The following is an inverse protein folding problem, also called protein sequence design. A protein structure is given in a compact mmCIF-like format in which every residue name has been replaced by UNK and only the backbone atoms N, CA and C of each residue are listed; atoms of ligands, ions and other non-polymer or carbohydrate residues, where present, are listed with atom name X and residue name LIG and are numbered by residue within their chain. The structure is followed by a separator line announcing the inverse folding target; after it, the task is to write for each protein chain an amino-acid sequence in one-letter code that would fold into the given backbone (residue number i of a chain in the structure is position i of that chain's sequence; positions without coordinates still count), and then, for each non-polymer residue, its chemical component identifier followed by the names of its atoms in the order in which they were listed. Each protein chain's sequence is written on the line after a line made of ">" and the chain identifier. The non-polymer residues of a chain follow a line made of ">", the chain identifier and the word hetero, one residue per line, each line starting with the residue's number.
data_IF_181005421477
#
_entry.id   IF_181005421477
#
_cell.length_a   1.000
_cell.length_b   1.000
_cell.length_c   1.000
_cell.angle_alpha   90.00
_cell.angle_beta   90.00
_cell.angle_gamma   90.00
#
_symmetry.space_group_name_H-M   'P 1'
#
loop_
_entity.id
_entity.type
_entity.pdbx_description
1 polymer ?
#
# COMPACT_ATOMS: atom_id res chain seq x y z
N UNK A 1 7.03 5.85 31.35
CA UNK A 1 7.66 6.87 30.73
C UNK A 1 7.32 7.07 29.40
N UNK A 2 7.36 8.63 29.29
CA UNK A 2 6.67 8.96 27.86
C UNK A 2 7.65 9.26 26.97
N UNK A 3 8.00 8.55 25.98
CA UNK A 3 8.98 8.78 24.83
C UNK A 3 9.02 10.23 24.04
N UNK A 4 9.17 11.08 23.65
CA UNK A 4 9.29 12.14 22.86
C UNK A 4 8.80 11.54 21.42
N UNK A 5 7.65 12.36 21.47
CA UNK A 5 7.16 11.09 19.72
C UNK A 5 7.44 12.49 18.55
N UNK A 6 7.87 11.87 17.84
CA UNK A 6 8.54 12.68 16.57
C UNK A 6 8.55 12.16 15.68
N UNK A 7 8.24 12.38 14.64
CA UNK A 7 8.18 12.04 12.78
C UNK A 7 9.49 12.00 12.68
N UNK A 8 9.98 10.88 12.25
CA UNK A 8 11.52 10.31 11.74
C UNK A 8 11.88 11.57 10.38
N UNK A 9 10.49 11.41 9.26
CA UNK A 9 10.41 12.63 8.15
C UNK A 9 11.11 13.77 8.52
N UNK A 10 11.05 14.43 9.36
CA UNK A 10 10.89 15.70 9.76
C UNK A 10 12.58 15.96 10.30
N UNK A 11 12.89 15.03 10.92
CA UNK A 11 14.49 15.17 11.85
C UNK A 11 15.58 14.48 10.84
N UNK A 12 15.05 13.80 9.63
CA UNK A 12 15.77 13.70 8.30
C UNK A 12 15.85 15.08 7.90
N UNK A 13 14.79 15.52 7.68
CA UNK A 13 14.73 17.28 6.89
C UNK A 13 16.04 17.93 7.67
N UNK A 14 15.35 17.86 9.10
CA UNK A 14 16.49 18.80 10.18
C UNK A 14 17.83 18.27 9.50
N UNK A 15 18.34 16.90 9.66
CA UNK A 15 19.77 16.44 9.77
C UNK A 15 19.74 17.36 8.39
N UNK A 16 19.56 17.11 6.98
CA UNK A 16 19.87 17.40 5.89
C UNK A 16 20.41 18.66 5.33
N UNK A 17 19.58 19.64 6.32
CA UNK A 17 20.12 20.88 6.13
C UNK A 17 21.45 21.23 7.24
N UNK A 18 21.17 20.33 8.89
CA UNK A 18 22.13 20.91 9.26
C UNK A 18 23.79 20.05 8.42
N UNK A 19 23.80 18.87 7.94
CA UNK A 19 24.69 18.74 6.78
C UNK A 19 25.13 19.33 5.80
N UNK A 20 23.82 19.74 4.78
CA UNK A 20 23.85 20.63 3.49
C UNK A 20 23.87 19.91 2.93
N UNK A 21 23.34 18.68 3.06
CA UNK A 21 23.30 17.38 1.90
C UNK A 21 22.08 17.22 1.57
N UNK A 22 21.77 16.27 0.18
CA UNK A 22 20.44 15.92 -0.36
C UNK A 22 19.95 14.67 0.77
N UNK A 23 18.32 15.03 0.49
CA UNK A 23 17.49 14.22 0.88
C UNK A 23 16.93 13.54 0.19
N UNK A 24 16.94 12.42 0.15
CA UNK A 24 15.81 11.17 -0.92
C UNK A 24 14.85 10.94 -0.09
N UNK A 25 13.34 11.25 -0.17
CA UNK A 25 12.16 10.61 0.30
C UNK A 25 11.80 9.70 -0.96
N UNK A 26 12.39 8.36 -0.71
CA UNK A 26 11.77 7.14 -0.95
C UNK A 26 10.54 6.41 -0.92
N UNK A 27 9.07 5.99 -1.79
CA UNK A 27 7.79 5.87 -1.45
C UNK A 27 7.54 5.19 -2.49
N UNK A 28 7.06 3.92 -2.54
CA UNK A 28 5.59 3.50 -3.59
C UNK A 28 4.53 3.96 -3.15
N UNK A 29 4.07 4.54 -2.13
CA UNK A 29 3.02 5.02 -2.01
C UNK A 29 3.37 6.32 -1.44
N UNK A 30 3.54 7.64 -1.63
CA UNK A 30 4.08 8.74 -0.68
C UNK A 30 2.76 9.26 0.00
N UNK A 31 2.89 9.61 1.05
CA UNK A 31 2.03 10.16 1.91
C UNK A 31 1.49 11.42 1.23
N UNK A 32 0.40 12.07 1.64
CA UNK A 32 -0.27 13.24 1.00
C UNK A 32 0.05 14.28 1.27
N UNK A 33 0.81 14.36 1.98
CA UNK A 33 1.53 15.88 2.08
C UNK A 33 2.75 16.13 1.58
N UNK A 34 3.76 14.85 1.16
CA UNK A 34 4.94 14.49 0.64
C UNK A 34 4.70 14.79 -0.80
N UNK A 35 4.03 14.32 -0.92
CA UNK A 35 3.20 14.31 -2.80
C UNK A 35 2.69 15.49 -3.32
N UNK A 36 1.82 16.27 -2.27
CA UNK A 36 1.27 17.53 -2.62
C UNK A 36 2.54 18.37 -2.57
N UNK A 37 3.49 18.88 -1.47
CA UNK A 37 5.17 19.32 -2.02
C UNK A 37 5.69 19.18 -3.03
N UNK A 38 5.30 17.78 -3.21
CA UNK A 38 6.37 17.44 -4.17
C UNK A 38 5.97 18.25 -6.12
N UNK A 39 4.02 18.22 -5.88
CA UNK A 39 3.26 18.38 -7.04
C UNK A 39 3.49 20.26 -7.01
N UNK A 40 3.55 21.22 -5.63
CA UNK A 40 3.78 22.08 -5.83
C UNK A 40 5.18 23.00 -6.05
N UNK A 41 5.94 21.78 -6.38
CA UNK A 41 7.62 22.30 -6.67
C UNK A 41 8.53 22.54 -5.74
N UNK A 42 7.91 22.28 -4.25
CA UNK A 42 8.66 22.08 -2.65
C UNK A 42 9.49 21.58 -2.62
N UNK A 43 9.49 20.16 -3.52
CA UNK A 43 9.85 18.94 -3.39
C UNK A 43 10.64 18.69 -5.23
N UNK A 44 11.45 18.12 -5.37
CA UNK A 44 11.52 18.10 -6.90
C UNK A 44 11.48 16.25 -6.82
N UNK A 45 10.36 15.90 -7.77
CA UNK A 45 9.58 14.78 -8.31
C UNK A 45 10.60 13.88 -8.71
N UNK A 46 10.62 12.66 -8.44
CA UNK A 46 11.96 12.50 -9.48
C UNK A 46 10.55 10.94 -9.43
N UNK A 47 10.23 10.29 -10.45
CA UNK A 47 9.49 9.01 -11.08
C UNK A 47 10.06 8.34 -11.80
N UNK A 48 10.02 6.79 -11.09
CA UNK A 48 10.28 5.75 -11.73
C UNK A 48 9.16 4.66 -12.57
N UNK A 49 8.65 5.27 -14.11
CA UNK A 49 6.87 4.97 -13.95
C UNK A 49 6.83 3.96 -14.37
N UNK A 50 8.54 3.05 -14.84
CA UNK A 50 8.46 1.68 -15.06
C UNK A 50 8.65 0.15 -14.39
N UNK A 51 8.08 -0.31 -14.08
CA UNK A 51 8.61 -2.21 -12.89
C UNK A 51 9.69 -2.37 -13.68
N UNK A 52 10.44 -2.48 -12.34
CA UNK A 52 11.63 -3.41 -12.63
C UNK A 52 11.47 -5.23 -12.86
N UNK A 53 11.78 -5.29 -14.19
CA UNK A 53 11.69 -6.49 -15.16
C UNK A 53 10.22 -6.71 -15.44
N UNK A 54 9.55 -5.56 -15.88
CA UNK A 54 8.48 -4.91 -16.69
C UNK A 54 7.38 -6.04 -16.19
N UNK A 55 7.55 -6.74 -14.98
CA UNK A 55 6.14 -7.48 -14.78
C UNK A 55 5.11 -6.99 -14.25
N UNK A 56 3.66 -8.11 -14.88
CA UNK A 56 2.56 -7.24 -15.00
C UNK A 56 1.83 -6.90 -13.36
N UNK A 57 0.37 -6.43 -13.55
CA UNK A 57 0.39 -6.49 -12.70
C UNK A 57 -0.90 -7.78 -12.14
N UNK A 58 -1.16 -7.86 -10.61
CA UNK A 58 -1.80 -8.66 -10.56
C UNK A 58 -3.05 -8.72 -11.06
N UNK A 59 -3.99 -9.81 -11.27
CA UNK A 59 -5.35 -9.61 -11.37
C UNK A 59 -5.92 -9.54 -10.32
N UNK A 60 -7.52 -8.59 -10.69
CA UNK A 60 -7.73 -7.90 -9.25
C UNK A 60 -9.38 -7.91 -9.90
N UNK A 61 -9.97 -8.69 -8.83
CA UNK A 61 -11.47 -8.96 -9.05
C UNK A 61 -12.10 -8.49 -7.71
N UNK A 62 -13.35 -7.44 -8.29
CA UNK A 62 -14.32 -6.55 -7.36
C UNK A 62 -15.63 -7.21 -7.74
N UNK A 63 -15.96 -7.89 -6.08
CA UNK A 63 -17.18 -9.03 -6.21
C UNK A 63 -17.97 -7.72 -5.46
N UNK A 64 -19.03 -7.81 -5.99
CA UNK A 64 -20.29 -7.64 -5.29
C UNK A 64 -20.97 -7.99 -4.34
N UNK A 65 -20.62 -8.35 -2.48
CA UNK A 65 -21.62 -8.94 -1.72
C UNK A 65 -22.82 -9.10 -1.63
N UNK A 66 -23.73 -7.96 -2.24
CA UNK A 66 -25.18 -7.89 -2.19
C UNK A 66 -25.65 -8.84 -3.63
N UNK A 67 -25.15 -8.92 -4.20
CA UNK A 67 -25.56 -10.01 -5.29
C UNK A 67 -24.98 -11.32 -4.39
N UNK A 68 -23.98 -12.09 -4.17
CA UNK A 68 -23.86 -13.05 -3.43
C UNK A 68 -24.94 -13.24 -2.07
N UNK A 69 -25.16 -12.11 -1.48
CA UNK A 69 -26.52 -12.38 -0.20
C UNK A 69 -27.81 -12.46 -1.38
N UNK A 70 -28.15 -12.04 -2.28
CA UNK A 70 -29.31 -12.56 -3.02
C UNK A 70 -29.55 -13.37 -3.59
N UNK A 71 -27.98 -14.48 -4.02
CA UNK A 71 -28.44 -15.34 -4.70
C UNK A 71 -27.98 -16.56 -3.73
N UNK A 72 -27.90 -16.17 -2.27
CA UNK A 72 -28.43 -17.10 -1.32
C UNK A 72 -27.21 -17.17 0.00
N UNK A 73 -25.86 -17.00 -0.65
CA UNK A 73 -24.55 -16.33 -0.09
C UNK A 73 -25.00 -15.75 1.26
N UNK A 74 -24.83 -15.88 2.24
CA UNK A 74 -24.97 -15.59 4.11
C UNK A 74 -24.00 -15.52 4.51
N UNK A 75 -22.89 -15.75 3.90
CA UNK A 75 -20.89 -15.64 4.79
C UNK A 75 -20.79 -14.45 4.35
N UNK A 76 -19.69 -14.52 5.24
CA UNK A 76 -18.69 -13.08 5.47
C UNK A 76 -17.68 -13.12 4.12
N UNK A 77 -18.01 -14.49 3.51
CA UNK A 77 -16.90 -14.21 2.08
C UNK A 77 -17.74 -14.82 0.63
N UNK A 78 -17.54 -14.22 -0.39
CA UNK A 78 -17.77 -14.73 -1.35
C UNK A 78 -17.30 -15.86 -1.93
N UNK A 79 -18.29 -17.23 -2.66
CA UNK A 79 -17.92 -18.02 -3.28
C UNK A 79 -16.76 -17.82 -3.64
N UNK A 80 -16.38 -16.75 -4.74
CA UNK A 80 -15.02 -16.89 -5.83
C UNK A 80 -14.29 -16.83 -4.44
N UNK A 81 -13.95 -15.99 -3.34
CA UNK A 81 -12.96 -15.84 -2.48
C UNK A 81 -12.66 -17.05 -1.58
N UNK A 82 -13.63 -17.96 -1.33
CA UNK A 82 -13.84 -19.26 -0.72
C UNK A 82 -12.96 -19.81 -1.48
N UNK A 83 -13.83 -20.11 -3.03
CA UNK A 83 -12.86 -21.44 -3.83
C UNK A 83 -11.31 -21.07 -4.09
N UNK A 84 -10.75 -19.56 -3.83
CA UNK A 84 -9.30 -18.82 -4.42
C UNK A 84 -8.63 -19.56 -3.05
N UNK A 85 -9.14 -18.93 -1.54
CA UNK A 85 -8.65 -19.43 -0.77
C UNK A 85 -8.31 -21.07 -0.60
N UNK A 86 -8.91 -21.82 -0.60
CA UNK A 86 -9.04 -23.50 -0.91
C UNK A 86 -7.96 -24.13 -1.64
N UNK A 87 -8.48 -23.18 -2.95
CA UNK A 87 -7.36 -23.62 -4.33
C UNK A 87 -5.97 -23.46 -3.33
N UNK A 88 -5.28 -22.13 -2.75
CA UNK A 88 -3.68 -22.07 -2.46
C UNK A 88 -3.71 -22.79 -1.30
N UNK A 89 -4.35 -23.16 -0.34
CA UNK A 89 -4.09 -23.90 0.56
C UNK A 89 -4.22 -25.14 0.34
N UNK A 90 -4.63 -25.66 -0.93
CA UNK A 90 -4.65 -27.05 -1.53
C UNK A 90 -2.93 -27.13 -2.06
N UNK A 91 -2.36 -25.61 -2.28
CA UNK A 91 -1.26 -25.81 -3.13
C UNK A 91 -0.19 -25.67 -1.92
N UNK A 92 -0.62 -25.86 -0.51
CA UNK A 92 0.14 -25.32 0.69
C UNK A 92 0.86 -24.23 0.45
N UNK A 93 0.17 -23.16 -0.24
CA UNK A 93 0.74 -21.72 -0.29
C UNK A 93 0.04 -20.93 1.41
N UNK A 94 0.42 -19.60 0.97
CA UNK A 94 -0.27 -18.91 1.80
C UNK A 94 -0.95 -17.73 1.41
N UNK A 95 -1.92 -17.47 1.92
CA UNK A 95 -3.35 -16.49 1.98
C UNK A 95 -3.09 -15.24 3.03
N UNK A 96 -2.96 -14.10 2.06
CA UNK A 96 -3.27 -12.87 3.21
C UNK A 96 -4.36 -12.23 3.39
N UNK A 97 -5.23 -11.89 4.67
CA UNK A 97 -6.78 -11.43 4.65
C UNK A 97 -6.66 -9.79 5.51
N UNK A 98 -6.89 -8.73 4.97
CA UNK A 98 -7.01 -7.63 5.63
C UNK A 98 -8.36 -7.10 6.18
N UNK A 99 -8.36 -7.12 7.25
CA UNK A 99 -9.27 -6.66 8.16
C UNK A 99 -9.02 -5.51 8.27
N UNK A 100 -10.27 -4.69 8.39
CA UNK A 100 -10.40 -3.08 8.64
C UNK A 100 -10.38 -2.88 10.46
N UNK A 101 -8.79 -1.82 10.94
CA UNK A 101 -8.96 -2.23 12.07
C UNK A 101 -9.91 -1.16 12.97
#
# INVERSE_FOLDING_TARGET
>A
EDYPRYHARDIAQWRSQYHQCPLVLGSATPSLETYARATKGVYELLSLPHRVNQQALPEVNIVDMRAELASGNRSMFSGDLRQAIQERLDKKEQVVLFLNR
#
